data_IF_707410311254
#
_entry.id   IF_707410311254
#
_cell.length_a   1.000
_cell.length_b   1.000
_cell.length_c   1.000
_cell.angle_alpha   90.00
_cell.angle_beta   90.00
_cell.angle_gamma   90.00
#
_symmetry.space_group_name_H-M   'P 1'
#
loop_
_entity.id
_entity.type
_entity.pdbx_description
1 polymer ?
#
# COMPACT_ATOMS: atom_id res chain seq x y z
N UNK A 1 33.72 -9.82 11.89
CA UNK A 1 33.18 -9.22 11.28
C UNK A 1 33.30 -8.14 10.12
N UNK A 2 32.59 -8.40 9.02
CA UNK A 2 32.54 -7.77 7.70
C UNK A 2 32.59 -6.41 7.76
N UNK A 3 33.41 -5.19 8.21
CA UNK A 3 33.10 -4.13 7.70
C UNK A 3 32.38 -3.78 5.93
N UNK A 4 30.94 -3.61 6.36
CA UNK A 4 30.60 -2.66 5.24
C UNK A 4 30.61 -1.49 5.11
N UNK A 5 31.52 -1.03 3.77
CA UNK A 5 31.92 0.10 3.72
C UNK A 5 31.07 0.95 3.05
N UNK A 6 29.74 1.24 3.35
CA UNK A 6 28.99 2.38 2.37
C UNK A 6 29.49 3.58 2.07
N UNK A 7 28.94 4.30 0.87
CA UNK A 7 29.43 5.46 0.37
C UNK A 7 28.42 6.46 1.16
N UNK A 8 29.00 7.55 1.67
CA UNK A 8 28.30 8.22 2.63
C UNK A 8 27.86 9.56 1.83
N UNK A 9 27.17 10.42 3.09
CA UNK A 9 26.36 11.38 2.65
C UNK A 9 26.86 12.06 4.03
N UNK A 10 27.10 13.52 3.88
CA UNK A 10 27.49 14.52 4.85
C UNK A 10 26.46 15.58 5.12
N UNK A 11 25.73 15.66 6.11
CA UNK A 11 24.82 16.75 6.30
C UNK A 11 25.08 18.11 6.54
N UNK A 12 24.52 19.40 6.29
CA UNK A 12 25.25 20.61 7.06
C UNK A 12 24.94 20.75 8.10
N UNK A 13 25.43 21.79 8.58
CA UNK A 13 25.15 21.98 10.27
C UNK A 13 24.00 22.38 10.50
N UNK A 14 23.90 21.77 11.50
CA UNK A 14 22.33 22.09 12.35
C UNK A 14 21.24 21.24 11.76
N UNK A 15 21.59 20.23 10.44
CA UNK A 15 20.28 19.54 9.34
C UNK A 15 20.13 18.26 9.72
N UNK A 16 20.57 17.92 11.07
CA UNK A 16 20.46 16.79 11.40
C UNK A 16 19.65 16.28 12.46
N UNK A 17 18.85 17.19 13.07
CA UNK A 17 17.43 17.60 14.00
C UNK A 17 16.25 16.97 13.64
N UNK A 18 15.50 16.40 12.11
CA UNK A 18 15.03 16.11 11.91
C UNK A 18 14.81 14.39 11.65
N UNK A 19 16.01 14.20 11.54
CA UNK A 19 16.20 12.77 11.89
C UNK A 19 16.76 12.28 13.12
N UNK A 20 17.16 13.04 14.04
CA UNK A 20 17.31 12.87 15.62
C UNK A 20 15.81 12.32 16.00
N UNK A 21 14.74 13.43 15.64
CA UNK A 21 13.85 13.17 15.75
C UNK A 21 12.84 11.95 15.68
N UNK A 22 13.50 11.19 14.42
CA UNK A 22 12.59 10.13 13.89
C UNK A 22 12.19 10.39 12.45
N UNK A 23 12.32 11.58 12.09
CA UNK A 23 11.71 11.75 10.47
C UNK A 23 12.99 10.40 9.51
N UNK A 24 12.00 9.95 8.71
CA UNK A 24 12.37 9.11 8.08
C UNK A 24 12.77 9.88 6.57
N UNK A 25 13.12 11.43 6.25
CA UNK A 25 14.01 11.80 4.94
C UNK A 25 14.80 12.69 5.25
N UNK A 26 15.75 12.95 4.80
CA UNK A 26 16.21 13.73 4.41
C UNK A 26 16.44 14.22 2.93
N UNK A 27 15.81 15.66 2.72
CA UNK A 27 15.88 16.34 1.77
C UNK A 27 17.52 16.96 1.21
N UNK A 28 17.61 16.91 0.09
CA UNK A 28 18.84 17.29 -0.89
C UNK A 28 19.11 18.38 -0.55
N UNK A 29 18.76 20.02 -0.16
CA UNK A 29 19.25 20.86 0.56
C UNK A 29 19.70 21.10 1.87
N UNK A 30 19.46 19.87 2.29
CA UNK A 30 20.02 19.42 3.59
C UNK A 30 21.91 18.70 3.47
N UNK A 31 21.84 17.97 2.69
CA UNK A 31 23.10 16.97 2.05
C UNK A 31 24.09 18.21 2.18
N UNK A 32 25.09 18.42 2.69
CA UNK A 32 26.71 19.13 2.47
C UNK A 32 27.64 18.77 1.19
N UNK A 33 27.94 17.15 1.71
CA UNK A 33 28.46 16.42 0.57
C UNK A 33 28.50 15.08 0.43
N UNK A 34 28.99 14.58 -0.34
CA UNK A 34 28.47 13.18 -0.76
C UNK A 34 30.27 12.29 -1.26
N UNK A 35 29.88 11.01 -0.62
CA UNK A 35 31.54 10.32 -1.01
C UNK A 35 30.91 9.18 -1.19
N UNK A 36 31.90 8.21 -2.47
CA UNK A 36 32.05 6.99 -2.66
C UNK A 36 31.24 7.20 -3.69
N UNK A 37 30.76 8.22 -4.25
CA UNK A 37 29.89 8.22 -5.84
C UNK A 37 29.03 7.22 -5.86
N UNK A 38 27.60 8.00 -4.86
CA UNK A 38 26.68 6.41 -4.91
C UNK A 38 25.61 7.31 -5.99
N UNK A 39 25.40 6.53 -6.47
CA UNK A 39 24.04 6.48 -7.57
C UNK A 39 22.65 6.05 -7.27
N UNK A 40 21.54 6.24 -7.81
CA UNK A 40 20.28 6.32 -7.43
C UNK A 40 19.49 4.89 -6.67
N UNK A 41 19.34 5.02 -5.88
CA UNK A 41 19.07 3.80 -5.12
C UNK A 41 20.13 3.21 -4.21
N UNK A 42 21.34 3.23 -4.21
CA UNK A 42 22.37 3.11 -3.62
C UNK A 42 21.96 2.80 -1.81
N UNK A 43 22.41 2.16 -1.31
CA UNK A 43 22.56 2.23 0.40
C UNK A 43 23.53 3.16 0.39
N UNK A 44 23.52 4.17 1.63
CA UNK A 44 24.44 5.05 2.23
C UNK A 44 24.78 5.06 3.17
N UNK A 45 25.75 5.73 4.23
CA UNK A 45 25.29 6.35 5.59
C UNK A 45 25.43 7.63 5.54
N UNK A 46 24.32 8.21 6.20
CA UNK A 46 24.23 9.45 6.86
C UNK A 46 25.36 9.72 7.71
N UNK A 47 25.57 11.13 7.59
CA UNK A 47 26.58 11.22 9.36
C UNK A 47 26.07 12.85 8.92
N UNK A 48 26.05 13.53 10.56
CA UNK A 48 26.24 14.83 10.95
C UNK A 48 27.38 15.70 10.45
N UNK A 49 27.34 16.66 10.68
CA UNK A 49 28.63 17.96 10.00
C UNK A 49 30.03 17.37 11.27
N UNK A 50 29.98 16.63 12.07
CA UNK A 50 31.06 16.64 12.90
C UNK A 50 31.70 14.76 12.62
N UNK A 51 30.58 14.68 11.33
CA UNK A 51 31.32 12.80 11.54
C UNK A 51 30.04 11.91 11.96
N UNK A 52 29.85 12.09 12.86
CA UNK A 52 28.88 11.07 13.38
C UNK A 52 27.44 10.08 12.79
N UNK A 53 27.86 8.94 13.07
CA UNK A 53 26.50 8.21 12.11
C UNK A 53 25.55 8.50 12.34
N UNK A 54 23.84 8.78 11.47
CA UNK A 54 22.72 8.61 11.61
C UNK A 54 22.27 7.87 11.50
N UNK A 55 22.10 7.57 10.52
CA UNK A 55 21.25 6.01 10.18
C UNK A 55 21.53 5.58 8.22
N UNK A 56 21.37 4.10 7.92
CA UNK A 56 21.34 3.52 6.63
C UNK A 56 20.42 4.04 6.15
N UNK A 57 20.43 4.62 5.08
CA UNK A 57 19.01 4.34 3.97
C UNK A 57 19.58 4.73 2.53
N UNK A 58 18.44 4.40 1.83
CA UNK A 58 18.47 4.72 0.30
C UNK A 58 18.74 6.21 0.05
N UNK A 59 19.32 6.41 -1.36
CA UNK A 59 19.95 7.56 -1.96
C UNK A 59 19.57 7.52 -3.44
N UNK A 60 19.07 9.33 -3.28
CA UNK A 60 18.87 9.59 -4.60
C UNK A 60 19.34 10.66 -5.16
N UNK A 61 20.43 11.02 -5.83
CA UNK A 61 20.96 12.68 -5.88
C UNK A 61 19.92 13.34 -6.82
N UNK A 62 18.84 13.12 -7.54
CA UNK A 62 17.85 13.55 -8.69
C UNK A 62 16.81 14.03 -8.07
N UNK A 63 16.53 13.37 -6.50
CA UNK A 63 15.28 13.71 -5.99
C UNK A 63 15.22 15.03 -4.81
N UNK A 64 13.81 15.28 -4.87
CA UNK A 64 14.06 16.61 -3.88
C UNK A 64 14.25 15.84 -1.90
N UNK A 65 13.77 14.41 -2.17
CA UNK A 65 13.79 13.44 -1.31
C UNK A 65 14.92 12.78 -1.44
N UNK A 66 16.25 13.30 -0.91
CA UNK A 66 17.43 12.68 -1.38
C UNK A 66 17.91 11.79 -0.73
N UNK A 67 17.53 11.45 0.20
CA UNK A 67 17.71 9.88 1.67
C UNK A 67 16.38 9.66 1.98
N UNK A 68 16.32 8.22 1.81
CA UNK A 68 14.91 7.22 2.76
C UNK A 68 15.61 6.63 3.78
N UNK A 69 15.46 6.83 5.14
CA UNK A 69 16.26 5.82 6.33
C UNK A 69 15.65 4.54 5.71
N UNK A 70 16.35 3.58 5.82
CA UNK A 70 16.05 2.19 6.15
C UNK A 70 16.14 1.57 7.79
N UNK A 71 17.34 1.89 8.91
CA UNK A 71 17.55 2.05 9.99
C UNK A 71 18.30 2.48 10.29
N UNK A 72 18.21 3.18 12.02
CA UNK A 72 18.78 4.17 12.51
C UNK A 72 20.21 2.75 13.40
N UNK A 73 20.39 1.56 12.91
CA UNK A 73 20.98 0.88 13.92
C UNK A 73 22.47 0.90 12.38
N UNK A 74 23.28 1.81 12.72
CA UNK A 74 24.54 2.09 11.58
C UNK A 74 25.40 1.22 11.05
N UNK A 75 25.20 0.53 12.08
CA UNK A 75 26.24 -1.34 11.49
C UNK A 75 25.81 -2.49 11.16
N UNK A 76 24.11 -1.91 11.07
CA UNK A 76 23.34 -3.58 10.50
C UNK A 76 23.46 -3.61 9.26
N UNK A 77 23.72 -4.76 9.00
CA UNK A 77 23.94 -5.33 8.07
C UNK A 77 22.78 -5.60 6.58
N UNK A 78 22.60 -4.62 5.98
CA UNK A 78 20.85 -4.91 4.91
C UNK A 78 21.16 -5.87 4.14
N UNK A 79 21.27 -7.15 4.48
CA UNK A 79 21.48 -8.36 3.81
C UNK A 79 19.90 -8.94 3.21
N UNK A 80 19.87 -10.06 2.24
CA UNK A 80 18.42 -10.82 2.53
C UNK A 80 17.78 -11.06 4.14
N UNK A 81 18.57 -11.66 4.94
CA UNK A 81 17.75 -11.78 6.14
C UNK A 81 17.33 -10.62 6.74
N UNK A 82 18.13 -9.30 6.77
CA UNK A 82 17.15 -8.15 7.45
C UNK A 82 15.97 -7.91 6.37
N UNK A 83 15.61 -8.17 5.61
CA UNK A 83 13.98 -7.75 4.79
C UNK A 83 13.39 -9.07 5.25
N UNK A 84 13.70 -10.33 5.55
CA UNK A 84 13.21 -11.48 5.71
C UNK A 84 12.55 -10.44 7.23
N UNK A 85 13.48 -10.61 8.52
CA UNK A 85 13.03 -10.02 9.35
C UNK A 85 11.93 -9.45 9.62
N UNK A 86 12.54 -8.17 9.04
CA UNK A 86 11.47 -6.88 8.72
C UNK A 86 9.90 -7.13 8.41
N UNK A 87 9.94 -7.78 7.38
CA UNK A 87 8.53 -8.75 6.49
C UNK A 87 7.85 -9.27 8.22
N UNK A 88 9.04 -10.34 8.29
CA UNK A 88 8.19 -10.91 9.59
C UNK A 88 7.28 -10.07 10.81
N UNK A 89 8.07 -8.84 11.16
CA UNK A 89 7.69 -8.26 11.97
C UNK A 89 6.23 -7.46 11.85
N UNK A 90 6.62 -7.23 10.34
CA UNK A 90 5.46 -6.00 9.68
C UNK A 90 3.80 -7.69 9.79
N UNK A 91 4.65 -8.62 9.11
CA UNK A 91 3.21 -9.93 9.31
C UNK A 91 2.69 -10.02 10.77
N UNK A 92 3.64 -9.96 11.80
CA UNK A 92 3.15 -10.20 13.11
C UNK A 92 2.69 -9.19 13.72
N UNK A 93 2.56 -7.90 13.04
CA UNK A 93 1.80 -6.76 13.37
C UNK A 93 0.17 -6.91 12.76
N UNK A 94 0.17 -7.35 11.66
CA UNK A 94 -1.16 -7.47 11.17
C UNK A 94 -1.87 -8.57 11.58
N UNK A 95 -1.14 -9.58 11.80
CA UNK A 95 -1.70 -10.49 12.92
C UNK A 95 -2.74 -10.19 13.98
N UNK A 96 -2.12 -9.42 14.30
CA UNK A 96 -2.93 -8.96 15.99
C UNK A 96 -4.39 -8.11 15.32
N UNK A 97 -4.69 -7.70 13.80
CA UNK A 97 -5.35 -7.00 13.89
C UNK A 97 -6.27 -7.73 12.48
N UNK A 98 -6.42 -9.05 12.64
CA UNK A 98 -6.76 -9.79 11.34
C UNK A 98 -7.23 -10.99 11.95
N UNK A 99 -8.71 -11.17 11.77
CA UNK A 99 -9.86 -12.51 12.36
C UNK A 99 -9.99 -13.21 11.13
N UNK A 100 -9.84 -14.72 11.38
CA UNK A 100 -10.69 -15.25 10.26
C UNK A 100 -11.77 -15.01 9.24
N UNK A 101 -12.44 -13.81 10.04
CA UNK A 101 -13.63 -13.37 9.19
C UNK A 101 -12.76 -12.02 7.85
N UNK A 102 -11.54 -12.29 8.15
CA UNK A 102 -10.79 -11.12 7.15
C UNK A 102 -9.60 -11.28 6.99
N UNK A 103 -9.11 -11.55 5.32
CA UNK A 103 -8.13 -12.13 4.33
C UNK A 103 -7.63 -10.62 3.87
N UNK A 104 -8.02 -9.89 3.70
CA UNK A 104 -7.57 -8.51 2.81
C UNK A 104 -7.37 -7.01 3.93
N UNK A 105 -5.93 -7.04 3.73
CA UNK A 105 -5.39 -6.27 4.37
C UNK A 105 -4.19 -5.35 3.90
N UNK A 106 -3.82 -4.79 4.28
CA UNK A 106 -2.34 -3.70 3.97
C UNK A 106 -1.10 -4.19 5.07
N UNK A 107 -0.94 -4.90 4.34
CA UNK A 107 0.92 -5.65 5.03
C UNK A 107 2.37 -4.60 5.41
N UNK A 108 2.47 -4.21 4.50
CA UNK A 108 3.00 -2.64 3.90
C UNK A 108 2.79 -1.74 3.93
N UNK A 109 2.96 -0.94 4.56
CA UNK A 109 2.80 0.49 4.74
C UNK A 109 4.21 1.62 4.14
N UNK A 110 4.80 1.69 3.29
CA UNK A 110 5.87 2.01 3.10
C UNK A 110 6.78 2.46 4.54
N UNK A 111 7.18 3.98 4.50
CA UNK A 111 7.77 4.30 5.81
C UNK A 111 7.37 3.67 6.84
N UNK A 112 6.56 3.65 7.27
CA UNK A 112 5.70 3.22 8.21
C UNK A 112 5.86 1.84 9.03
N UNK A 113 6.32 1.08 7.94
CA UNK A 113 6.73 -0.07 8.32
C UNK A 113 8.46 -0.52 7.94
N UNK A 114 9.30 0.49 7.85
CA UNK A 114 10.76 0.74 7.36
C UNK A 114 11.09 -0.24 6.02
N UNK A 115 9.55 -0.26 5.09
CA UNK A 115 9.89 -0.59 3.89
C UNK A 115 10.13 0.95 2.58
N UNK A 116 10.74 2.15 2.47
CA UNK A 116 10.32 3.24 2.24
C UNK A 116 10.17 2.93 0.76
N UNK A 117 8.70 4.26 0.14
CA UNK A 117 8.33 3.50 -1.11
C UNK A 117 7.70 2.34 -1.30
N UNK A 118 7.70 1.30 -0.25
CA UNK A 118 7.16 -0.26 -0.90
C UNK A 118 5.73 -0.21 0.01
N UNK A 119 4.58 -0.66 -1.02
CA UNK A 119 3.29 -0.94 -0.33
C UNK A 119 3.28 -2.32 -1.08
N UNK A 120 2.88 -3.45 0.35
CA UNK A 120 2.12 -4.51 -0.32
C UNK A 120 0.91 -4.92 -0.03
N UNK A 121 -0.27 -4.90 -0.29
CA UNK A 121 -1.92 -5.88 -0.01
C UNK A 121 -1.54 -6.73 0.11
N UNK A 122 -2.39 -7.55 0.38
CA UNK A 122 -2.97 -8.87 0.36
C UNK A 122 -4.52 -9.07 0.26
N UNK A 123 -4.83 -10.16 -0.47
CA UNK A 123 -5.98 -10.19 -1.35
C UNK A 123 -6.23 -11.71 -0.82
N UNK A 124 -6.33 -12.49 0.02
CA UNK A 124 -6.47 -13.97 0.44
C UNK A 124 -5.60 -14.24 -0.35
N UNK A 125 -5.00 -15.18 -0.96
CA UNK A 125 -3.71 -15.88 -1.62
C UNK A 125 -2.64 -14.88 -2.49
N UNK A 126 -3.91 -13.91 -2.78
CA UNK A 126 -3.08 -12.68 -4.20
C UNK A 126 -2.06 -12.24 -2.52
N UNK A 127 -1.27 -11.71 -3.42
CA UNK A 127 -0.11 -10.26 -3.16
C UNK A 127 -0.69 -9.20 -4.35
N UNK A 128 -0.35 -7.83 -3.86
CA UNK A 128 -0.32 -6.92 -4.85
C UNK A 128 0.89 -6.54 -4.12
N UNK A 129 1.61 -5.67 -4.78
CA UNK A 129 2.46 -4.80 -4.71
C UNK A 129 2.87 -3.48 -5.74
N UNK A 130 3.50 -2.63 -4.87
CA UNK A 130 3.60 -0.76 -5.58
C UNK A 130 5.15 -0.80 -4.94
N UNK A 131 6.20 -0.37 -6.20
CA UNK A 131 7.44 0.49 -5.48
C UNK A 131 7.43 2.04 -6.23
N UNK A 132 7.62 2.95 -5.15
CA UNK A 132 8.09 3.94 -6.12
C UNK A 132 9.34 4.77 -6.09
N UNK A 133 10.37 3.51 -5.20
CA UNK A 133 11.59 4.26 -5.23
C UNK A 133 12.88 3.03 -5.77
N UNK A 134 13.87 3.98 -5.87
CA UNK A 134 15.22 3.21 -6.77
C UNK A 134 15.78 2.33 -6.13
N UNK A 135 15.87 3.37 -4.64
CA UNK A 135 16.37 1.73 -4.01
C UNK A 135 15.74 0.57 -4.13
N UNK A 136 14.49 0.66 -3.31
CA UNK A 136 13.38 -0.77 -3.13
C UNK A 136 13.50 -1.41 -4.44
N UNK A 137 13.35 -0.87 -5.40
CA UNK A 137 13.48 -1.54 -6.71
C UNK A 137 14.76 -2.30 -7.25
N UNK A 138 16.04 -1.54 -7.07
CA UNK A 138 17.46 -2.83 -6.36
C UNK A 138 17.19 -4.02 -5.65
N UNK A 139 16.09 -3.79 -4.71
CA UNK A 139 15.88 -4.71 -3.23
C UNK A 139 14.31 -5.64 -3.89
N UNK A 140 14.44 -5.16 -5.00
CA UNK A 140 12.95 -6.68 -5.35
C UNK A 140 13.08 -7.93 -5.28
N UNK A 141 13.82 -8.17 -5.71
CA UNK A 141 14.13 -9.72 -6.09
C UNK A 141 14.47 -10.83 -4.57
N UNK A 142 15.05 -9.68 -3.33
CA UNK A 142 14.67 -10.14 -1.73
C UNK A 142 13.72 -10.12 -1.34
N UNK A 143 12.88 -8.74 -1.51
CA UNK A 143 11.30 -9.03 -1.41
C UNK A 143 10.55 -9.93 -1.31
N UNK A 144 10.71 -10.35 -3.02
CA UNK A 144 9.85 -11.49 -3.54
C UNK A 144 9.79 -12.60 -2.85
N UNK A 145 11.10 -12.52 -3.07
CA UNK A 145 11.83 -14.28 -2.01
C UNK A 145 11.39 -14.20 -0.50
N UNK A 146 11.37 -13.17 0.11
CA UNK A 146 11.17 -12.98 1.76
C UNK A 146 9.24 -13.41 1.63
N UNK A 147 8.77 -12.59 0.83
CA UNK A 147 7.12 -12.96 0.77
C UNK A 147 6.35 -14.09 0.65
N UNK A 148 7.39 -14.56 -0.67
CA UNK A 148 7.19 -16.12 -0.92
C UNK A 148 7.40 -16.73 0.14
N UNK A 149 8.59 -16.40 0.51
CA UNK A 149 8.69 -17.55 1.54
C UNK A 149 7.71 -17.43 3.36
N UNK A 150 7.36 -16.00 3.31
CA UNK A 150 6.55 -15.88 4.30
C UNK A 150 5.15 -16.41 4.32
N UNK A 151 4.29 -15.93 3.47
CA UNK A 151 2.97 -15.90 2.94
C UNK A 151 2.61 -16.57 1.83
N UNK A 152 3.71 -18.06 1.41
CA UNK A 152 3.36 -18.96 0.44
C UNK A 152 2.39 -18.37 -0.52
N UNK A 153 2.23 -17.14 -1.55
CA UNK A 153 1.00 -16.84 -1.97
C UNK A 153 0.82 -17.48 -3.51
N UNK A 154 -0.25 -17.69 -3.79
CA UNK A 154 -0.71 -18.23 -5.02
C UNK A 154 -0.04 -17.45 -6.47
N UNK A 155 -0.12 -16.24 -5.95
CA UNK A 155 0.07 -14.96 -7.17
C UNK A 155 0.74 -13.73 -6.49
N UNK A 156 1.82 -12.93 -7.24
CA UNK A 156 2.42 -11.89 -6.91
C UNK A 156 1.99 -11.20 -8.13
N UNK A 157 1.25 -9.70 -7.53
CA UNK A 157 1.34 -8.92 -9.24
C UNK A 157 1.61 -7.41 -8.57
N UNK A 158 2.45 -6.90 -9.77
CA UNK A 158 3.59 -5.40 -9.37
C UNK A 158 2.17 -4.71 -10.20
N UNK A 159 1.80 -3.33 -9.36
CA UNK A 159 1.43 -2.06 -9.73
C UNK A 159 2.04 -1.23 -9.63
N UNK A 160 2.96 -0.75 -9.89
CA UNK A 160 4.08 0.28 -10.01
C UNK A 160 3.81 1.31 -11.31
N UNK A 161 3.14 2.14 -10.58
CA UNK A 161 2.55 3.25 -12.00
C UNK A 161 2.28 4.38 -11.37
N UNK A 162 3.12 4.92 -9.72
CA UNK A 162 2.61 5.99 -9.79
C UNK A 162 3.54 7.26 -10.02
N UNK A 163 2.90 8.39 -9.91
CA UNK A 163 3.70 9.44 -10.36
C UNK A 163 5.15 9.85 -9.55
N UNK A 164 5.03 9.25 -8.22
CA UNK A 164 6.73 9.80 -7.73
C UNK A 164 7.72 8.48 -8.43
N UNK A 165 7.28 7.49 -8.74
CA UNK A 165 7.97 6.63 -9.17
C UNK A 165 9.23 6.93 -10.51
N UNK A 166 8.36 7.79 -11.30
CA UNK A 166 8.59 9.23 -12.26
C UNK A 166 9.96 9.91 -11.63
N UNK A 167 9.61 10.38 -10.78
CA UNK A 167 10.51 11.60 -10.25
C UNK A 167 11.94 10.83 -9.51
N UNK A 168 11.45 9.54 -8.83
CA UNK A 168 12.86 8.62 -8.70
C UNK A 168 13.53 7.95 -10.27
N UNK A 169 13.50 8.48 -11.35
CA UNK A 169 14.01 7.96 -12.64
C UNK A 169 13.56 6.81 -12.82
N UNK A 170 12.16 6.32 -12.43
CA UNK A 170 11.87 4.43 -12.63
C UNK A 170 10.95 4.70 -14.00
N UNK A 171 11.02 3.89 -14.91
CA UNK A 171 9.38 3.65 -15.54
C UNK A 171 8.03 2.83 -14.85
N UNK A 172 7.32 3.05 -15.28
CA UNK A 172 6.08 2.47 -14.91
C UNK A 172 6.25 0.81 -15.11
N UNK A 173 5.82 -0.18 -14.06
CA UNK A 173 5.56 -1.50 -14.03
C UNK A 173 4.07 -1.99 -13.94
N UNK A 174 3.74 -2.94 -14.72
CA UNK A 174 2.67 -3.76 -13.95
C UNK A 174 2.69 -5.10 -14.48
N UNK A 175 2.02 -6.31 -13.90
CA UNK A 175 2.39 -8.00 -14.46
C UNK A 175 2.34 -8.39 -13.29
N UNK A 176 2.57 -9.89 -13.44
CA UNK A 176 2.87 -10.92 -13.03
C UNK A 176 4.06 -10.76 -12.62
N UNK A 177 4.55 -10.73 -11.11
CA UNK A 177 5.83 -11.58 -10.53
C UNK A 177 6.38 -12.55 -10.48
N UNK A 178 4.82 -13.44 -9.80
CA UNK A 178 5.52 -14.62 -9.16
C UNK A 178 3.76 -15.66 -9.90
N UNK A 179 3.66 -16.51 -9.77
CA UNK A 179 2.63 -17.46 -10.02
C UNK A 179 1.87 -17.29 -11.54
N UNK A 180 1.26 -18.09 -12.16
CA UNK A 180 0.54 -17.86 -13.38
C UNK A 180 -0.90 -17.84 -13.59
N UNK A 181 -1.81 -17.45 -12.34
CA UNK A 181 -2.79 -17.04 -12.27
C UNK A 181 -3.40 -15.47 -13.28
N UNK A 182 -3.47 -15.70 -14.50
CA UNK A 182 -3.91 -14.49 -15.34
C UNK A 182 -5.36 -13.68 -15.05
N UNK A 183 -6.15 -14.48 -14.13
CA UNK A 183 -7.65 -14.33 -13.87
C UNK A 183 -7.42 -12.66 -12.87
N UNK A 184 -8.19 -11.12 -13.16
CA UNK A 184 -7.94 -10.10 -12.99
C UNK A 184 -8.44 -9.91 -11.69
N UNK A 185 -9.48 -10.64 -10.90
CA UNK A 185 -10.30 -10.43 -9.75
C UNK A 185 -9.69 -11.47 -8.68
N UNK A 186 -9.95 -11.20 -7.63
CA UNK A 186 -10.16 -12.21 -6.62
C UNK A 186 -11.10 -11.67 -5.70
N UNK A 187 -11.60 -13.00 -5.06
CA UNK A 187 -12.61 -13.26 -3.93
C UNK A 187 -11.75 -12.55 -2.72
N UNK A 188 -12.28 -11.82 -2.22
CA UNK A 188 -11.97 -11.46 -0.62
C UNK A 188 -12.79 -11.74 0.36
N UNK A 189 -12.53 -11.59 1.66
CA UNK A 189 -13.34 -11.59 3.01
C UNK A 189 -12.93 -10.40 4.29
N UNK A 190 -14.09 -9.80 4.27
CA UNK A 190 -13.90 -8.83 5.35
C UNK A 190 -14.75 -8.28 6.20
N UNK A 191 -14.59 -8.75 7.78
CA UNK A 191 -15.45 -9.06 8.57
C UNK A 191 -16.57 -9.80 8.00
N UNK A 192 -16.55 -11.02 7.69
CA UNK A 192 -17.43 -11.67 7.13
C UNK A 192 -18.40 -11.32 5.84
N UNK A 193 -17.90 -10.60 5.15
CA UNK A 193 -18.84 -9.97 4.15
C UNK A 193 -17.79 -10.27 2.84
N UNK A 194 -18.23 -10.51 1.76
CA UNK A 194 -17.94 -11.27 0.38
C UNK A 194 -17.41 -10.03 -0.36
N UNK A 195 -16.14 -9.96 -1.08
CA UNK A 195 -16.04 -8.48 -2.25
C UNK A 195 -15.22 -9.95 -3.42
N UNK A 196 -15.29 -9.03 -4.08
CA UNK A 196 -14.45 -9.23 -5.42
C UNK A 196 -13.76 -8.37 -6.15
N UNK A 197 -12.42 -8.42 -6.04
CA UNK A 197 -11.34 -7.28 -6.48
C UNK A 197 -10.89 -7.46 -7.36
N UNK A 198 -10.58 -6.12 -8.38
CA UNK A 198 -10.12 -6.35 -9.46
C UNK A 198 -8.89 -6.26 -9.11
N UNK A 199 -7.74 -6.99 -8.93
CA UNK A 199 -6.39 -6.44 -8.41
C UNK A 199 -4.93 -5.94 -9.98
N UNK A 200 -5.87 -6.20 -10.91
CA UNK A 200 -5.35 -5.30 -12.33
C UNK A 200 -5.41 -4.25 -12.70
N UNK A 201 -6.68 -3.74 -12.49
CA UNK A 201 -7.33 -2.50 -12.76
C UNK A 201 -7.91 -1.98 -12.50
N UNK A 202 -8.25 -2.18 -10.67
CA UNK A 202 -8.99 -1.75 -9.93
C UNK A 202 -8.44 -0.21 -9.39
N UNK A 203 -8.89 0.51 -8.38
CA UNK A 203 -8.60 1.77 -7.73
C UNK A 203 -7.65 1.83 -6.91
N UNK A 204 -6.16 2.27 -6.89
CA UNK A 204 -5.14 1.73 -5.68
C UNK A 204 -4.46 0.25 -6.04
N UNK A 205 -4.19 -0.45 -4.93
CA UNK A 205 -4.36 -1.62 -5.32
C UNK A 205 -5.20 -2.92 -5.95
N UNK A 206 -6.48 -2.53 -5.77
CA UNK A 206 -7.84 -3.02 -6.02
C UNK A 206 -9.16 -2.77 -5.48
N UNK A 207 -8.71 -2.46 -3.84
CA UNK A 207 -9.95 -2.20 -2.50
C UNK A 207 -9.49 -1.12 -2.15
N UNK A 208 -9.92 -0.38 -1.45
CA UNK A 208 -9.71 0.53 -0.37
C UNK A 208 -9.58 -0.05 1.26
N UNK A 209 -8.79 -0.39 1.56
CA UNK A 209 -8.97 -1.59 2.33
C UNK A 209 -8.30 -0.74 3.88
N UNK A 210 -8.10 0.70 3.98
CA UNK A 210 -8.17 2.05 4.72
C UNK A 210 -9.75 1.95 5.10
N UNK A 211 -10.61 1.94 4.77
CA UNK A 211 -12.17 2.18 5.04
C UNK A 211 -12.84 1.40 6.08
N UNK A 212 -12.09 -0.13 6.19
CA UNK A 212 -12.81 -1.16 6.61
C UNK A 212 -13.61 -0.50 7.86
N UNK A 213 -12.59 0.02 9.09
CA UNK A 213 -12.89 0.47 10.31
C UNK A 213 -14.33 1.46 9.86
N UNK A 214 -14.32 2.49 8.31
CA UNK A 214 -15.00 3.30 8.06
C UNK A 214 -16.41 2.49 7.74
N UNK A 215 -16.28 1.52 7.21
CA UNK A 215 -17.19 0.73 6.95
C UNK A 215 -18.04 0.28 7.76
N UNK A 216 -17.43 -0.76 8.86
CA UNK A 216 -18.23 -1.21 10.03
C UNK A 216 -18.87 -0.10 10.77
N UNK A 217 -18.72 0.54 11.02
CA UNK A 217 -18.94 1.88 11.92
C UNK A 217 -19.85 2.27 11.45
N UNK A 218 -20.07 2.76 9.56
CA UNK A 218 -21.49 3.09 8.87
C UNK A 218 -22.35 2.00 8.94
N UNK A 219 -21.98 0.64 8.88
CA UNK A 219 -22.51 -0.78 8.33
C UNK A 219 -23.82 -0.27 9.80
N UNK A 220 -22.84 -0.44 10.74
CA UNK A 220 -23.65 -0.05 12.35
C UNK A 220 -24.95 0.64 12.60
N UNK A 221 -24.59 1.88 11.75
CA UNK A 221 -25.94 2.48 11.83
C UNK A 221 -26.34 2.52 11.11
N UNK A 222 -26.54 1.54 9.95
CA UNK A 222 -27.92 1.32 8.80
C UNK A 222 -28.61 0.66 9.18
N UNK A 223 -29.46 0.77 10.42
CA UNK A 223 -30.63 -0.16 10.82
C UNK A 223 -31.56 0.66 10.74
N UNK A 224 -32.76 0.10 9.89
CA UNK A 224 -34.10 0.69 9.40
C UNK A 224 -33.70 2.37 8.74
N UNK A 225 -32.81 2.18 8.12
CA UNK A 225 -32.31 3.26 7.10
C UNK A 225 -32.35 3.04 5.85
N UNK A 226 -32.15 4.75 4.97
CA UNK A 226 -32.65 4.78 4.23
C UNK A 226 -31.25 5.55 3.66
N UNK A 227 -30.56 5.16 2.62
CA UNK A 227 -28.90 5.26 2.73
C UNK A 227 -28.54 5.63 1.39
N UNK A 228 -28.26 6.55 1.00
CA UNK A 228 -27.52 7.12 -0.23
C UNK A 228 -26.13 6.87 -0.80
N UNK A 229 -25.39 6.38 -0.84
CA UNK A 229 -24.20 6.18 -1.29
C UNK A 229 -23.82 6.84 -2.42
N UNK A 230 -23.07 7.84 -2.10
CA UNK A 230 -22.18 8.26 -3.55
C UNK A 230 -21.23 8.35 -3.70
N UNK A 231 -20.48 8.20 -5.29
CA UNK A 231 -19.37 8.33 -5.78
C UNK A 231 -18.84 6.12 -4.63
N UNK A 232 -19.91 5.55 -5.30
CA UNK A 232 -19.87 4.39 -4.55
C UNK A 232 -18.60 3.34 -4.66
N UNK A 233 -18.17 3.77 -5.98
CA UNK A 233 -17.08 2.52 -6.75
C UNK A 233 -17.87 1.22 -6.63
N UNK A 234 -17.19 -0.05 -5.86
CA UNK A 234 -17.56 -1.20 -6.17
C UNK A 234 -18.36 -1.40 -5.15
N UNK A 235 -19.27 -0.30 -4.40
CA UNK A 235 -20.35 -0.78 -3.52
C UNK A 235 -19.87 -0.68 -2.02
N UNK A 236 -18.35 -1.10 -1.43
CA UNK A 236 -18.65 -1.69 0.07
C UNK A 236 -19.20 -1.25 1.06
N UNK A 237 -19.26 0.27 0.96
CA UNK A 237 -20.06 0.89 2.16
C UNK A 237 -21.45 0.67 2.04
N UNK A 238 -22.17 0.11 0.66
CA UNK A 238 -23.84 -0.09 0.51
C UNK A 238 -23.61 -1.86 0.93
N UNK A 239 -23.00 -2.80 0.77
CA UNK A 239 -22.82 -3.85 1.40
C UNK A 239 -22.82 -4.07 3.39
N UNK A 240 -21.77 -3.14 3.60
CA UNK A 240 -22.41 -3.03 4.78
C UNK A 240 -23.10 -2.48 5.29
N UNK A 241 -23.95 -1.19 5.19
CA UNK A 241 -24.98 -0.47 5.76
C UNK A 241 -26.76 -1.74 4.81
N UNK A 242 -26.36 -2.77 4.11
CA UNK A 242 -27.74 -3.91 3.97
C UNK A 242 -26.94 -4.81 5.10
N UNK A 243 -26.16 -5.34 4.94
CA UNK A 243 -25.92 -6.01 6.35
C UNK A 243 -26.06 -5.51 8.08
N UNK A 244 -26.12 -4.04 7.99
CA UNK A 244 -26.44 -3.26 9.56
C UNK A 244 -28.07 -3.21 9.26
N UNK A 245 -28.45 -3.52 8.05
CA UNK A 245 -29.67 -3.70 8.19
C UNK A 245 -31.08 -2.33 8.06
N UNK A 246 -30.15 -1.83 6.78
CA UNK A 246 -30.89 -0.78 6.19
C UNK A 246 -31.84 -1.49 5.01
N UNK A 247 -33.08 -0.53 5.24
CA UNK A 247 -34.16 -0.72 4.18
C UNK A 247 -33.94 -0.53 2.62
N UNK A 248 -33.23 0.13 2.73
CA UNK A 248 -32.83 0.24 1.23
C UNK A 248 -31.51 1.47 1.59
N UNK A 249 -30.45 0.98 0.50
CA UNK A 249 -29.29 2.05 0.12
C UNK A 249 -29.07 1.69 -1.15
N UNK A 250 -29.05 2.99 -2.22
CA UNK A 250 -28.97 3.29 -3.02
C UNK A 250 -27.49 3.91 -3.77
N UNK A 251 -27.27 3.30 -4.47
CA UNK A 251 -25.54 3.63 -4.81
C UNK A 251 -25.04 4.27 -6.01
N UNK A 252 -24.41 5.45 -6.37
CA UNK A 252 -24.45 6.06 -7.35
C UNK A 252 -23.07 6.33 -7.84
N UNK A 253 -22.90 5.80 -8.86
CA UNK A 253 -21.27 5.92 -9.73
C UNK A 253 -21.30 6.00 -10.82
N UNK A 254 -20.39 6.85 -11.82
CA UNK A 254 -20.25 6.88 -13.04
C UNK A 254 -20.04 6.25 -14.15
N UNK A 255 -18.59 5.16 -13.03
CA UNK A 255 -18.56 4.73 -13.40
C UNK A 255 -19.15 2.81 -13.74
N UNK A 256 -19.23 2.44 -14.87
CA UNK A 256 -20.09 1.47 -15.61
C UNK A 256 -19.35 -0.13 -14.91
N UNK A 257 -17.95 -0.09 -15.27
CA UNK A 257 -17.48 -1.19 -14.63
C UNK A 257 -17.42 -0.89 -12.94
N UNK A 258 -17.17 -0.24 -12.23
CA UNK A 258 -17.38 -0.37 -10.51
C UNK A 258 -18.93 -0.32 -10.30
N UNK A 259 -19.98 0.17 -11.20
CA UNK A 259 -21.61 -0.35 -10.92
C UNK A 259 -21.44 -2.16 -11.29
N UNK A 260 -21.05 -2.52 -12.27
CA UNK A 260 -21.02 -3.70 -11.96
C UNK A 260 -20.07 -4.80 -11.35
N UNK A 261 -19.05 -4.09 -10.45
CA UNK A 261 -18.73 -4.88 -9.65
C UNK A 261 -19.52 -4.67 -8.39
N UNK A 262 -20.03 -3.87 -8.38
CA UNK A 262 -20.99 -2.73 -6.80
C UNK A 262 -22.10 -4.19 -6.93
N UNK A 263 -23.12 -4.78 -8.18
CA UNK A 263 -24.00 -5.18 -7.78
C UNK A 263 -23.65 -6.78 -7.59
N UNK A 264 -22.36 -7.35 -8.30
CA UNK A 264 -21.53 -8.55 -7.86
C UNK A 264 -21.21 -8.47 -6.28
N UNK A 265 -20.83 -7.59 -5.78
CA UNK A 265 -20.38 -7.35 -4.31
C UNK A 265 -21.80 -7.71 -3.43
N UNK A 266 -22.75 -6.50 -3.82
CA UNK A 266 -24.50 -7.04 -3.36
C UNK A 266 -24.92 -8.55 -3.37
N UNK A 267 -24.66 -8.66 -4.60
CA UNK A 267 -24.95 -10.18 -5.26
C UNK A 267 -24.38 -11.53 -3.63
N UNK A 268 -22.99 -11.59 -3.72
CA UNK A 268 -22.25 -12.29 -2.78
C UNK A 268 -22.38 -12.55 -1.85
N UNK A 269 -23.07 -11.23 -1.08
CA UNK A 269 -23.71 -11.11 0.23
C UNK A 269 -25.17 -11.38 0.32
N UNK A 270 -25.59 -11.62 -0.80
CA UNK A 270 -27.24 -12.39 -0.61
C UNK A 270 -28.45 -10.87 -0.61
N UNK A 271 -27.56 -9.81 -1.02
CA UNK A 271 -28.61 -8.52 -1.20
C UNK A 271 -29.04 -8.43 -2.87
N UNK A 272 -30.43 -8.51 -2.57
CA UNK A 272 -31.13 -7.85 -3.64
C UNK A 272 -30.87 -6.47 -4.61
N UNK A 273 -30.45 -6.60 -5.39
CA UNK A 273 -30.56 -5.18 -6.57
C UNK A 273 -32.11 -4.83 -6.36
N UNK A 274 -33.23 -4.90 -6.14
CA UNK A 274 -34.14 -4.37 -5.65
C UNK A 274 -34.38 -3.80 -4.44
N UNK A 275 -33.66 -4.06 -3.64
CA UNK A 275 -33.92 -3.54 -2.38
C UNK A 275 -32.40 -2.50 -2.06
N UNK A 276 -31.66 -2.52 -3.06
CA UNK A 276 -30.04 -1.98 -2.80
C UNK A 276 -30.05 -2.00 -4.47
N UNK A 277 -30.36 -1.03 -5.04
CA UNK A 277 -30.14 -0.15 -6.57
C UNK A 277 -28.81 0.31 -6.69
N UNK A 278 -28.01 -0.05 -7.58
CA UNK A 278 -26.78 0.69 -7.73
C UNK A 278 -27.32 1.00 -9.20
N UNK A 279 -26.91 2.32 -9.49
CA UNK A 279 -27.53 3.59 -10.99
C UNK A 279 -26.44 4.11 -11.01
N UNK A 280 -25.82 3.53 -12.57
CA UNK A 280 -24.97 4.57 -13.16
C UNK A 280 -25.48 5.83 -13.45
N UNK A 281 -24.51 6.69 -12.72
CA UNK A 281 -24.64 8.40 -13.28
C UNK A 281 -23.89 9.17 -12.41
N UNK A 282 -23.93 10.43 -12.86
CA UNK A 282 -23.24 11.15 -12.30
C UNK A 282 -23.90 12.07 -11.02
N UNK A 283 -23.60 11.85 -10.00
CA UNK A 283 -24.40 11.75 -8.71
C UNK A 283 -24.21 13.53 -8.88
N UNK A 284 -23.96 15.06 -9.16
CA UNK A 284 -24.31 15.83 -9.25
C UNK A 284 -25.91 16.00 -10.36
N UNK A 285 -25.89 15.30 -11.23
CA UNK A 285 -27.15 14.99 -12.07
C UNK A 285 -27.93 14.61 -11.67
N UNK A 286 -27.97 13.40 -10.80
CA UNK A 286 -29.03 12.76 -9.93
C UNK A 286 -29.42 13.48 -8.77
N UNK A 287 -28.78 14.53 -8.07
CA UNK A 287 -29.65 15.78 -7.17
C UNK A 287 -30.22 16.75 -8.15
N UNK A 288 -29.64 16.79 -9.32
CA UNK A 288 -30.50 17.94 -9.66
C UNK A 288 -31.91 17.71 -10.50
N UNK A 289 -32.07 16.27 -10.52
CA UNK A 289 -33.34 15.62 -11.30
C UNK A 289 -34.22 14.75 -10.41
N UNK A 290 -33.95 15.00 -8.93
CA UNK A 290 -34.66 14.03 -8.21
C UNK A 290 -35.06 14.74 -7.10
#
# INVERSE_FOLDING_TARGET
>A
MITINYPEIILKKAREDAILRGHPWIFSGAIGSVKGNPGPGDIVLARDAAGHPLALGFFNPSTDIAFRVLTRRCDENISPYFWQSRLHDAYKLRQRLINEQTNAYRLINAEGDGFPGLIVDVYNTTLVFSIAVAGMEKQKNHLLNALIAQLKPTRIYEQSDSHSRKLEGLENRSGIAFGEDENSTVEIMENGLKFEVDVVSGQKTGFFLDQRVNREKIGSLGRDAHVLNCFAYTAAFSVYCAEGGAKKVVSLDISKTACVAARKNLHLNWFSVENYPVIETDVFDYFRHT
#
